data_IF_981899101569
#
_entry.id   IF_981899101569
#
_cell.length_a   1.000
_cell.length_b   1.000
_cell.length_c   1.000
_cell.angle_alpha   90.00
_cell.angle_beta   90.00
_cell.angle_gamma   90.00
#
_symmetry.space_group_name_H-M   'P 1'
#
loop_
_entity.id
_entity.type
_entity.pdbx_description
1 polymer ?
#
# COMPACT_ATOMS: atom_id res chain seq x y z
N UNK A 1 68.33 -10.77 28.24
CA UNK A 1 67.37 -12.02 29.10
C UNK A 1 66.15 -11.83 28.31
N UNK A 2 65.52 -12.91 27.65
CA UNK A 2 66.09 -14.34 27.48
C UNK A 2 65.49 -15.06 26.41
N UNK A 3 66.43 -15.98 25.88
CA UNK A 3 66.04 -16.74 24.45
C UNK A 3 64.94 -17.30 23.78
N UNK A 4 65.07 -17.28 22.44
CA UNK A 4 64.28 -18.26 21.90
C UNK A 4 64.45 -19.35 22.36
N UNK A 5 63.44 -20.74 22.31
CA UNK A 5 63.12 -21.80 21.89
C UNK A 5 62.38 -22.71 21.14
N UNK A 6 62.88 -23.32 20.01
CA UNK A 6 62.04 -23.92 19.14
C UNK A 6 62.01 -25.22 19.79
N UNK A 7 60.51 -26.16 19.65
CA UNK A 7 60.99 -27.46 19.12
C UNK A 7 59.31 -27.79 18.67
N UNK A 8 59.45 -28.37 17.56
CA UNK A 8 58.82 -29.64 17.16
C UNK A 8 59.48 -30.78 17.30
N UNK A 9 59.20 -31.93 16.77
CA UNK A 9 57.59 -32.69 16.74
C UNK A 9 57.42 -34.01 16.97
N UNK A 10 56.18 -34.32 17.41
CA UNK A 10 56.42 -35.84 16.00
C UNK A 10 54.94 -36.46 16.31
N UNK A 11 55.01 -37.39 14.80
CA UNK A 11 53.59 -38.24 14.62
C UNK A 11 53.73 -39.45 15.48
N UNK A 12 52.61 -40.00 15.63
CA UNK A 12 51.97 -41.02 15.67
C UNK A 12 50.63 -41.26 15.58
N UNK A 13 49.66 -41.85 14.20
CA UNK A 13 49.75 -43.00 13.67
C UNK A 13 49.19 -44.05 14.37
N UNK A 14 47.73 -44.38 13.99
CA UNK A 14 47.38 -45.49 14.20
C UNK A 14 45.90 -45.61 13.15
N UNK A 15 45.49 -46.55 11.80
CA UNK A 15 45.05 -46.85 11.69
C UNK A 15 43.87 -46.87 11.26
N UNK A 16 43.19 -46.45 9.97
CA UNK A 16 41.65 -46.65 9.12
C UNK A 16 41.12 -48.17 9.75
N UNK A 17 40.28 -47.81 10.38
CA UNK A 17 39.18 -48.95 10.30
C UNK A 17 38.32 -48.73 9.57
N UNK A 18 38.21 -49.49 8.17
CA UNK A 18 36.85 -49.72 7.14
C UNK A 18 36.22 -50.58 8.26
N UNK A 19 34.97 -50.56 8.23
CA UNK A 19 33.42 -51.18 8.35
C UNK A 19 32.34 -50.57 7.51
N UNK A 20 31.73 -51.62 6.25
CA UNK A 20 30.74 -51.80 5.75
C UNK A 20 29.55 -51.22 6.02
N UNK A 21 28.79 -51.09 4.98
CA UNK A 21 27.31 -50.32 4.74
C UNK A 21 26.60 -51.02 5.29
N UNK A 22 25.41 -50.36 5.51
CA UNK A 22 24.11 -50.98 5.46
C UNK A 22 23.25 -49.34 5.55
N UNK A 23 23.66 -48.53 4.46
CA UNK A 23 22.22 -47.44 4.54
C UNK A 23 20.82 -48.37 3.96
N UNK A 24 20.22 -48.86 5.35
CA UNK A 24 18.74 -48.39 5.43
C UNK A 24 17.85 -47.08 5.44
N UNK A 25 18.43 -45.99 4.46
CA UNK A 25 17.83 -45.19 4.40
C UNK A 25 16.43 -45.89 3.76
N UNK A 26 15.31 -45.59 4.69
CA UNK A 26 13.92 -46.15 4.07
C UNK A 26 13.48 -44.69 3.43
N UNK A 27 13.87 -44.89 2.00
CA UNK A 27 12.96 -44.33 0.90
C UNK A 27 11.64 -45.42 0.62
N UNK A 28 10.90 -45.00 1.70
CA UNK A 28 9.33 -44.51 1.67
C UNK A 28 9.45 -42.88 1.37
N UNK A 29 9.63 -42.66 0.03
CA UNK A 29 9.06 -41.03 -0.19
C UNK A 29 7.62 -40.62 1.00
N UNK A 30 7.71 -39.93 1.89
CA UNK A 30 7.11 -39.49 2.18
C UNK A 30 6.33 -38.78 1.00
N UNK A 31 5.50 -39.29 0.35
CA UNK A 31 4.12 -38.48 -0.58
C UNK A 31 3.70 -37.79 0.94
N UNK A 32 3.81 -37.00 1.74
CA UNK A 32 3.63 -35.87 1.96
C UNK A 32 3.55 -34.94 0.71
N UNK A 33 2.08 -35.79 0.04
CA UNK A 33 1.39 -34.36 -0.77
C UNK A 33 0.79 -33.89 0.19
N UNK A 34 1.28 -32.69 0.21
CA UNK A 34 -0.21 -31.78 0.57
C UNK A 34 -0.99 -32.18 -0.20
N UNK A 35 -1.94 -32.99 0.14
CA UNK A 35 -3.48 -32.92 -0.45
C UNK A 35 -4.04 -31.39 0.03
N UNK A 36 -3.35 -29.99 -0.49
CA UNK A 36 -3.57 -28.64 -0.30
C UNK A 36 -4.86 -29.01 -1.68
N UNK A 37 -5.71 -29.52 -1.04
CA UNK A 37 -7.31 -29.48 -1.21
C UNK A 37 -7.00 -28.36 -2.37
N UNK A 38 -7.34 -29.06 -3.91
CA UNK A 38 -8.31 -28.79 -5.18
C UNK A 38 -9.70 -28.97 -4.95
N UNK A 39 -10.05 -28.37 -3.61
CA UNK A 39 -11.61 -28.10 -3.67
C UNK A 39 -12.02 -27.41 -4.87
N UNK A 40 -12.66 -27.88 -5.98
CA UNK A 40 -13.25 -27.35 -7.35
C UNK A 40 -14.06 -25.93 -7.02
N UNK A 41 -13.73 -24.77 -6.95
CA UNK A 41 -13.74 -23.49 -6.40
C UNK A 41 -15.41 -23.89 -7.40
N UNK A 42 -16.55 -23.34 -6.54
CA UNK A 42 -17.62 -23.53 -6.54
C UNK A 42 -17.92 -22.55 -7.67
N UNK A 43 -19.39 -22.44 -8.82
CA UNK A 43 -19.41 -21.65 -9.61
C UNK A 43 -20.20 -20.59 -9.25
N UNK A 44 -20.74 -20.56 -7.73
CA UNK A 44 -20.49 -19.28 -7.20
C UNK A 44 -20.31 -18.53 -6.76
N UNK A 45 -19.03 -19.02 -6.08
CA UNK A 45 -17.87 -18.67 -5.34
C UNK A 45 -17.41 -17.68 -6.53
N UNK A 46 -16.94 -18.55 -7.52
CA UNK A 46 -15.96 -18.11 -8.76
C UNK A 46 -17.04 -16.77 -8.99
N UNK A 47 -18.15 -16.75 -9.55
CA UNK A 47 -18.87 -15.37 -9.96
C UNK A 47 -19.07 -14.44 -9.12
N UNK A 48 -18.81 -14.63 -7.64
CA UNK A 48 -18.77 -13.70 -6.95
C UNK A 48 -17.46 -13.17 -6.87
N UNK A 49 -16.47 -13.87 -6.89
CA UNK A 49 -15.08 -13.92 -6.97
C UNK A 49 -15.07 -12.36 -8.42
N UNK A 50 -15.42 -12.73 -9.47
CA UNK A 50 -15.80 -11.88 -10.99
C UNK A 50 -16.18 -10.72 -10.70
N UNK A 51 -17.57 -11.33 -9.89
CA UNK A 51 -17.89 -9.60 -9.62
C UNK A 51 -17.07 -8.67 -8.69
N UNK A 52 -16.47 -9.45 -7.54
CA UNK A 52 -15.34 -8.41 -6.63
C UNK A 52 -14.14 -7.91 -7.55
N UNK A 53 -14.22 -8.59 -8.07
CA UNK A 53 -12.78 -8.16 -9.21
C UNK A 53 -13.07 -7.06 -10.14
N UNK A 54 -14.53 -6.85 -10.39
CA UNK A 54 -14.90 -6.37 -11.15
C UNK A 54 -15.88 -4.85 -10.97
N UNK A 55 -15.28 -4.79 -9.13
CA UNK A 55 -16.66 -3.80 -8.52
C UNK A 55 -15.73 -2.05 -8.22
N UNK A 56 -14.62 -2.28 -8.72
CA UNK A 56 -13.38 -1.31 -8.97
C UNK A 56 -12.32 -1.08 -9.60
N UNK A 57 -11.68 -0.59 -10.34
CA UNK A 57 -10.29 -0.71 -11.01
C UNK A 57 -9.09 -1.44 -10.07
N UNK A 58 -9.10 -0.85 -8.88
CA UNK A 58 -8.03 -1.28 -7.86
C UNK A 58 -8.37 -2.11 -7.02
N UNK A 59 -8.72 -3.56 -7.21
CA UNK A 59 -9.24 -4.16 -5.52
C UNK A 59 -8.15 -4.85 -4.82
N UNK A 60 -8.46 -5.14 -3.24
CA UNK A 60 -7.20 -5.50 -2.84
C UNK A 60 -8.25 -6.27 -2.04
N UNK A 61 -8.06 -8.14 -1.72
CA UNK A 61 -8.13 -8.78 -0.81
C UNK A 61 -7.25 -9.09 0.48
N UNK A 62 -7.72 -8.37 1.44
CA UNK A 62 -6.85 -8.43 2.77
C UNK A 62 -7.50 -8.85 3.97
N UNK A 63 -7.11 -9.21 5.08
CA UNK A 63 -7.29 -9.43 6.40
C UNK A 63 -7.35 -7.89 6.92
N UNK A 64 -8.30 -8.17 7.27
CA UNK A 64 -9.23 -7.04 7.69
C UNK A 64 -9.57 -5.98 7.51
N UNK A 65 -9.62 -4.38 7.52
CA UNK A 65 -10.22 -3.75 6.43
C UNK A 65 -8.88 -2.38 6.09
N UNK A 66 -8.94 -1.30 5.26
CA UNK A 66 -7.97 -0.51 5.22
C UNK A 66 -7.52 0.34 6.52
N UNK A 67 -8.78 0.49 7.61
CA UNK A 67 -8.94 1.64 8.43
C UNK A 67 -8.64 0.84 9.50
N UNK A 68 -8.48 -0.94 9.80
CA UNK A 68 -8.55 -1.77 10.92
C UNK A 68 -7.32 -2.80 10.41
N UNK A 69 -6.70 -2.78 9.75
CA UNK A 69 -5.50 -4.01 9.11
C UNK A 69 -4.81 -5.11 10.23
N UNK A 70 -5.67 -5.97 10.39
CA UNK A 70 -5.43 -7.42 10.59
C UNK A 70 -4.60 -8.19 10.54
N UNK A 71 -3.59 -7.92 10.04
CA UNK A 71 -2.16 -8.61 9.33
C UNK A 71 -1.14 -7.60 9.16
N UNK A 72 0.19 -8.05 9.22
CA UNK A 72 1.40 -7.01 8.68
C UNK A 72 1.29 -6.53 7.30
N UNK A 73 1.32 -7.95 6.77
CA UNK A 73 1.52 -7.86 4.98
C UNK A 73 0.43 -7.02 4.31
N UNK A 74 -0.90 -7.21 5.32
CA UNK A 74 -2.13 -6.43 4.74
C UNK A 74 -1.81 -4.74 4.88
N UNK A 75 -1.07 -4.27 6.03
CA UNK A 75 -0.89 -3.13 6.69
C UNK A 75 -0.16 -2.74 5.70
N UNK A 76 1.25 -3.10 5.20
CA UNK A 76 2.53 -2.56 4.01
C UNK A 76 1.29 -2.42 2.74
N UNK A 77 0.57 -3.88 2.53
CA UNK A 77 -0.27 -3.20 1.11
C UNK A 77 -0.52 -2.06 0.87
N UNK A 78 -1.95 -1.76 1.82
CA UNK A 78 -2.63 -0.15 2.11
C UNK A 78 -1.67 0.52 2.19
N UNK A 79 -0.40 0.35 2.77
CA UNK A 79 0.42 1.21 2.92
C UNK A 79 1.29 1.90 1.55
N UNK A 80 1.63 1.00 1.04
CA UNK A 80 2.27 0.91 -0.99
C UNK A 80 0.87 1.91 -1.71
N UNK A 81 -0.24 0.95 -1.63
CA UNK A 81 -1.44 1.76 -2.34
C UNK A 81 -1.48 3.01 -2.32
N UNK A 82 -1.32 3.83 -1.14
CA UNK A 82 -1.63 5.10 -0.66
C UNK A 82 -0.34 5.33 -0.48
N UNK A 83 0.88 5.06 -0.54
CA UNK A 83 2.07 5.77 -1.50
C UNK A 83 2.06 6.10 -2.63
N UNK A 84 1.59 4.95 -3.52
CA UNK A 84 1.73 5.18 -4.91
C UNK A 84 0.45 6.17 -5.16
N UNK A 85 -0.43 6.53 -4.28
CA UNK A 85 -1.79 7.76 -4.58
C UNK A 85 -2.69 7.19 -5.36
N UNK A 86 -3.19 5.94 -5.31
CA UNK A 86 -4.20 5.26 -5.89
C UNK A 86 -5.35 5.96 -5.17
N UNK A 87 -6.18 6.47 -6.42
CA UNK A 87 -7.74 7.20 -5.82
C UNK A 87 -8.51 6.30 -5.14
N UNK A 88 -8.67 7.34 -3.56
CA UNK A 88 -9.86 5.89 -2.95
C UNK A 88 -11.31 6.04 -3.22
N UNK A 89 -11.79 6.65 -4.41
CA UNK A 89 -12.92 6.45 -5.33
C UNK A 89 -12.56 5.09 -6.10
N UNK A 90 -11.52 4.90 -6.62
CA UNK A 90 -11.04 3.48 -7.73
C UNK A 90 -10.75 2.56 -6.94
N UNK A 91 -10.81 2.88 -5.58
CA UNK A 91 -10.20 1.75 -5.07
C UNK A 91 -11.26 0.95 -4.04
N UNK A 92 -11.12 -0.24 -3.84
CA UNK A 92 -12.19 -1.25 -2.90
C UNK A 92 -11.10 -2.54 -2.51
N UNK A 93 -11.59 -2.70 -0.84
CA UNK A 93 -10.75 -3.59 -0.23
C UNK A 93 -11.85 -4.66 0.62
N UNK A 94 -12.05 -6.02 0.30
CA UNK A 94 -12.38 -6.85 0.95
C UNK A 94 -11.48 -7.51 1.74
N UNK A 95 -12.25 -7.98 2.95
CA UNK A 95 -12.37 -8.57 4.11
C UNK A 95 -12.34 -10.24 3.82
N UNK A 96 -11.33 -10.86 3.85
CA UNK A 96 -11.75 -11.91 3.41
C UNK A 96 -11.41 -12.53 5.15
N UNK A 97 -11.42 -12.13 6.86
CA UNK A 97 -11.49 -12.77 7.61
C UNK A 97 -13.02 -12.62 8.02
N UNK A 98 -14.00 -12.44 7.27
CA UNK A 98 -15.98 -12.15 7.15
C UNK A 98 -16.45 -13.56 6.46
N UNK A 99 -15.28 -14.09 5.78
CA UNK A 99 -16.51 -14.95 4.53
C UNK A 99 -14.69 -16.07 4.29
N UNK A 100 -15.05 -16.85 4.57
CA UNK A 100 -14.02 -17.99 4.76
C UNK A 100 -14.36 -19.02 3.18
N UNK A 101 -15.03 -18.98 2.40
CA UNK A 101 -15.32 -19.17 1.23
C UNK A 101 -14.41 -18.33 0.58
N UNK A 102 -14.45 -17.24 0.96
CA UNK A 102 -14.14 -16.30 -0.13
C UNK A 102 -12.58 -16.03 0.12
N UNK A 103 -12.01 -16.36 1.51
CA UNK A 103 -10.97 -16.65 1.89
C UNK A 103 -10.33 -17.66 0.62
N UNK A 104 -10.62 -19.14 1.10
CA UNK A 104 -10.19 -20.53 0.54
C UNK A 104 -10.34 -20.34 -1.37
N UNK A 105 -11.71 -19.55 -1.51
CA UNK A 105 -11.98 -19.21 -2.87
C UNK A 105 -11.09 -18.16 -4.15
N UNK A 106 -10.38 -17.10 -3.10
CA UNK A 106 -9.66 -16.38 -3.87
C UNK A 106 -8.04 -16.65 -4.32
N UNK A 107 -7.43 -17.72 -3.29
CA UNK A 107 -6.35 -18.76 -3.72
C UNK A 107 -6.39 -19.44 -4.63
N UNK A 108 -7.41 -19.45 -5.05
CA UNK A 108 -7.84 -21.02 -5.85
C UNK A 108 -8.02 -20.25 -7.23
N UNK A 109 -8.66 -19.32 -6.94
CA UNK A 109 -8.70 -18.45 -8.39
C UNK A 109 -7.92 -17.70 -8.69
N UNK A 110 -6.86 -16.98 -8.21
CA UNK A 110 -5.82 -16.78 -8.81
C UNK A 110 -4.73 -17.93 -8.94
N UNK A 111 -4.78 -19.13 -8.50
CA UNK A 111 -3.81 -19.96 -8.29
C UNK A 111 -2.21 -19.14 -7.48
N UNK A 112 -2.59 -18.53 -6.46
CA UNK A 112 -1.74 -17.91 -5.13
C UNK A 112 -2.22 -18.43 -3.87
N UNK A 113 -1.12 -18.69 -2.86
CA UNK A 113 -1.35 -19.32 -1.64
C UNK A 113 -1.25 -18.10 -0.75
N UNK A 114 -1.32 -17.03 -1.23
CA UNK A 114 -1.07 -16.21 0.46
C UNK A 114 -2.29 -15.00 -0.16
N UNK A 115 -2.56 -13.96 0.92
CA UNK A 115 -3.21 -13.09 1.01
C UNK A 115 -2.06 -11.97 2.04
N UNK A 116 -1.94 -10.36 1.31
CA UNK A 116 -3.02 -10.22 0.63
C UNK A 116 -2.90 -10.09 -1.07
N UNK A 117 -3.83 -9.98 -1.76
CA UNK A 117 -4.07 -9.95 -3.26
C UNK A 117 -4.43 -8.96 -3.93
N UNK A 118 -3.53 -8.21 -4.85
CA UNK A 118 -4.01 -7.20 -5.81
C UNK A 118 -4.52 -7.54 -7.03
N UNK A 119 -5.74 -6.61 -7.44
CA UNK A 119 -6.45 -6.79 -8.83
C UNK A 119 -6.23 -5.54 -9.32
N UNK A 120 -5.81 -5.25 -10.72
CA UNK A 120 -6.29 -4.02 -11.10
C UNK A 120 -6.45 -4.24 -12.74
N UNK A 121 -7.92 -3.45 -12.83
CA UNK A 121 -9.01 -3.98 -13.76
C UNK A 121 -9.29 -5.43 -14.19
N UNK A 122 -9.76 -6.03 -13.11
CA UNK A 122 -9.42 -7.52 -12.72
C UNK A 122 -8.71 -8.12 -13.49
N UNK A 123 -7.14 -7.96 -13.64
CA UNK A 123 -6.44 -8.77 -13.76
C UNK A 123 -5.34 -9.27 -12.35
N UNK A 124 -5.38 -10.29 -12.39
CA UNK A 124 -3.99 -10.70 -11.02
C UNK A 124 -2.73 -9.77 -11.18
N UNK A 125 -2.68 -9.19 -10.16
CA UNK A 125 -0.93 -8.27 -10.36
C UNK A 125 -0.10 -9.21 -9.44
N UNK A 126 -0.51 -9.59 -8.07
CA UNK A 126 0.19 -10.32 -7.10
C UNK A 126 -0.04 -10.17 -5.36
N UNK A 127 0.83 -10.75 -4.82
CA UNK A 127 0.99 -10.63 -3.05
C UNK A 127 1.96 -9.63 -2.66
N UNK A 128 1.70 -9.47 -1.45
CA UNK A 128 2.79 -8.23 -0.28
C UNK A 128 3.77 -8.56 -1.19
N UNK A 129 4.60 -9.52 -1.28
CA UNK A 129 5.69 -9.35 -1.65
C UNK A 129 6.35 -8.63 -3.37
N UNK A 130 5.59 -9.06 -4.00
CA UNK A 130 5.49 -8.79 -5.22
C UNK A 130 5.56 -6.90 -5.17
N UNK A 131 4.15 -6.90 -4.50
CA UNK A 131 4.05 -5.07 -4.52
C UNK A 131 5.16 -4.46 -3.71
N UNK A 132 6.01 -4.78 -3.05
CA UNK A 132 6.80 -4.61 -2.29
C UNK A 132 8.33 -4.21 -3.12
N UNK A 133 8.46 -5.43 -4.25
CA UNK A 133 9.54 -5.34 -5.47
C UNK A 133 8.91 -4.53 -6.30
N UNK A 134 7.36 -4.34 -6.97
CA UNK A 134 7.07 -3.59 -7.68
C UNK A 134 6.57 -2.02 -7.37
N UNK A 135 6.78 -1.60 -6.28
CA UNK A 135 7.26 -0.33 -5.46
C UNK A 135 8.51 0.06 -5.29
N UNK A 136 9.49 -0.81 -5.50
CA UNK A 136 11.07 -0.07 -5.55
C UNK A 136 11.48 -0.29 -6.53
N UNK A 137 11.14 -0.90 -7.35
CA UNK A 137 11.52 -0.68 -8.66
C UNK A 137 10.81 0.34 -9.84
N UNK A 138 9.92 0.94 -9.58
CA UNK A 138 8.75 1.60 -9.77
C UNK A 138 7.79 1.05 -10.76
N UNK A 139 7.82 0.01 -11.52
CA UNK A 139 6.76 -0.77 -12.50
C UNK A 139 5.64 -0.72 -11.84
N UNK A 140 5.13 -0.76 -10.22
CA UNK A 140 4.07 -0.63 -9.93
C UNK A 140 3.19 1.30 -9.89
N UNK A 141 4.09 2.08 -10.24
CA UNK A 141 3.76 3.39 -10.43
C UNK A 141 3.64 3.66 -12.16
N UNK A 142 4.10 2.92 -12.70
CA UNK A 142 3.74 2.62 -14.50
C UNK A 142 2.66 2.21 -14.74
N UNK A 143 2.03 0.52 -13.70
CA UNK A 143 1.04 0.10 -13.52
C UNK A 143 -0.29 1.02 -13.98
N UNK A 144 0.03 1.69 -12.47
CA UNK A 144 -0.97 2.21 -11.87
C UNK A 144 -1.45 3.68 -13.11
N UNK A 145 -0.31 4.36 -13.08
CA UNK A 145 -0.60 5.91 -13.90
C UNK A 145 -1.36 4.97 -15.67
N UNK A 146 -0.22 3.91 -16.60
CA UNK A 146 -0.98 3.56 -17.53
C UNK A 146 -2.59 3.07 -17.36
N UNK A 147 -3.45 2.69 -16.44
CA UNK A 147 -4.66 2.52 -15.96
C UNK A 147 -5.70 3.75 -15.12
N UNK A 148 -4.67 4.96 -15.27
CA UNK A 148 -5.48 5.68 -14.86
C UNK A 148 -6.17 6.09 -13.53
N UNK A 149 -5.53 5.06 -12.31
CA UNK A 149 -6.14 4.67 -10.92
C UNK A 149 -5.35 5.79 -9.77
N UNK A 150 -4.38 6.40 -10.36
CA UNK A 150 -4.00 7.36 -9.33
C UNK A 150 -4.53 8.71 -9.41
N UNK A 151 -4.67 9.64 -8.24
CA UNK A 151 -5.48 10.83 -8.10
C UNK A 151 -4.71 11.77 -8.83
N UNK A 152 -4.92 12.50 -10.21
CA UNK A 152 -4.19 12.88 -11.13
C UNK A 152 -4.73 14.48 -10.19
N UNK A 153 -3.47 15.08 -9.74
CA UNK A 153 -3.46 16.59 -9.10
C UNK A 153 -3.26 17.27 -10.45
N UNK A 154 -4.58 17.87 -10.52
CA UNK A 154 -4.39 19.02 -11.64
C UNK A 154 -3.58 20.35 -11.18
N UNK A 155 -2.58 19.74 -11.42
CA UNK A 155 -1.47 20.92 -10.92
C UNK A 155 -1.99 22.11 -12.08
N UNK A 156 -2.69 22.99 -11.30
CA UNK A 156 -2.36 24.58 -12.20
C UNK A 156 -1.16 24.84 -11.55
N UNK A 157 -0.27 25.33 -12.87
CA UNK A 157 0.66 26.54 -12.36
C UNK A 157 0.69 27.96 -12.69
N UNK A 158 -0.12 28.46 -11.55
CA UNK A 158 -0.33 29.60 -11.75
C UNK A 158 1.00 30.60 -10.40
N UNK A 159 2.03 30.84 -10.92
CA UNK A 159 2.50 31.79 -9.68
C UNK A 159 2.26 33.13 -9.94
N UNK A 160 1.15 33.60 -9.72
CA UNK A 160 0.75 35.03 -9.84
C UNK A 160 1.87 35.84 -8.22
N UNK A 161 2.78 36.24 -8.87
CA UNK A 161 3.17 37.57 -8.30
C UNK A 161 3.03 38.41 -8.03
N UNK A 162 1.83 39.05 -6.97
CA UNK A 162 0.98 40.00 -6.54
C UNK A 162 2.27 40.63 -6.06
N UNK A 163 3.01 41.53 -6.70
CA UNK A 163 4.16 42.40 -6.10
C UNK A 163 3.09 44.08 -5.89
N UNK A 164 3.85 44.17 -5.06
CA UNK A 164 2.65 44.92 -3.57
C UNK A 164 2.83 46.21 -4.10
N UNK A 165 1.76 46.86 -3.84
CA UNK A 165 1.39 48.64 -4.08
C UNK A 165 0.30 48.95 -2.78
N UNK A 166 0.90 49.10 -1.17
CA UNK A 166 0.26 50.10 -0.64
C UNK A 166 0.95 50.58 0.81
N UNK A 167 1.71 51.76 0.36
CA UNK A 167 2.83 52.65 1.38
C UNK A 167 2.48 53.70 0.86
N UNK A 168 1.91 54.61 1.61
CA UNK A 168 2.11 56.11 1.37
C UNK A 168 0.82 56.76 0.66
N UNK A 169 -0.15 57.31 2.20
CA UNK A 169 -0.74 58.37 1.86
C UNK A 169 -1.09 58.38 3.10
N UNK A 170 -0.41 59.39 4.08
CA UNK A 170 -0.64 60.37 5.62
C UNK A 170 -0.63 61.46 5.20
N UNK A 171 -1.40 61.99 5.50
CA UNK A 171 -1.83 63.60 6.43
C UNK A 171 -1.72 65.07 5.70
N UNK A 172 -2.21 65.80 6.01
CA UNK A 172 -2.86 67.21 5.42
C UNK A 172 -3.56 67.38 5.26
N UNK A 173 -5.01 67.97 5.81
CA UNK A 173 -5.46 69.07 6.06
C UNK A 173 -6.34 69.39 7.17
N UNK A 174 -6.52 69.48 8.40
CA UNK A 174 -6.58 70.70 8.79
C UNK A 174 -7.63 72.07 8.43
N UNK A 175 -8.45 71.73 9.28
CA UNK A 175 -8.82 72.78 10.30
C UNK A 175 -9.86 73.37 9.51
N UNK A 176 -11.09 74.41 10.21
CA UNK A 176 -11.48 75.57 10.24
C UNK A 176 -12.75 76.06 8.75
N UNK A 177 -13.64 76.89 9.76
CA UNK A 177 -14.56 77.75 9.21
C UNK A 177 -16.37 76.49 8.77
N UNK A 178 -16.86 77.27 9.72
CA UNK A 178 -17.81 78.55 10.25
C UNK A 178 -19.05 77.98 9.40
N UNK A 179 -20.26 78.57 10.13
CA UNK A 179 -21.28 79.28 10.06
C UNK A 179 -22.61 78.37 9.20
N UNK A 180 -23.85 78.61 9.89
CA UNK A 180 -24.55 78.40 8.92
C UNK A 180 -26.02 78.22 10.21
N UNK A 181 -26.84 79.31 10.66
CA UNK A 181 -27.71 79.60 11.62
C UNK A 181 -29.01 79.52 10.35
N UNK A 182 -30.25 78.75 10.86
CA UNK A 182 -31.63 79.44 10.87
C UNK A 182 -32.24 78.59 10.47
N UNK A 183 -33.39 78.17 11.41
CA UNK A 183 -34.32 78.90 11.81
C UNK A 183 -35.75 78.11 11.13
N UNK A 184 -37.53 77.83 11.45
CA UNK A 184 -38.51 78.67 11.61
C UNK A 184 -39.23 76.85 10.83
N UNK A 185 -40.08 76.47 10.79
CA UNK A 185 -41.02 76.60 11.63
C UNK A 185 -42.04 75.58 10.91
N UNK A 186 -43.66 75.20 12.19
CA UNK A 186 -44.85 74.78 11.64
C UNK A 186 -45.02 73.17 10.82
N UNK A 187 -45.90 72.63 11.25
CA UNK A 187 -47.41 72.89 12.08
C UNK A 187 -47.63 71.60 12.24
N UNK A 188 -49.07 71.55 13.24
CA UNK A 188 -50.10 71.12 13.21
C UNK A 188 -50.79 69.68 11.98
N UNK A 189 -51.35 68.96 12.72
CA UNK A 189 -52.62 68.55 13.36
C UNK A 189 -53.49 67.61 13.28
N UNK A 190 -54.15 66.93 13.71
CA UNK A 190 -55.14 65.57 13.68
C UNK A 190 -54.38 64.02 14.47
#
# INVERSE_FOLDING_TARGET
>A
MFQRSLRAPALRGALAALRPTSTSYSLLPRIGASLSQTRLLSNEVRKAIDRAVASAPVVLFMKGTPETPQCGFSRTSIQILGLQGVDPRKFTAFNVLEDEELRSGIKEYSDWPTIPQLYVDGEFVGGCDILINMHKDGSLADLLSAKKVIVEDDAEPEHEDVEGQKAEEARETTEQSTGGRSKDAKGESS
#
